data_IF_256172995968
#
_entry.id   IF_256172995968
#
_cell.length_a   1.000
_cell.length_b   1.000
_cell.length_c   1.000
_cell.angle_alpha   90.00
_cell.angle_beta   90.00
_cell.angle_gamma   90.00
#
_symmetry.space_group_name_H-M   'P 1'
#
loop_
_entity.id
_entity.type
_entity.pdbx_description
1 polymer ?
#
# COMPACT_ATOMS: atom_id res chain seq x y z
N UNK A 1 28.84 -42.07 6.06
CA UNK A 1 28.89 -40.82 6.81
C UNK A 1 28.97 -39.67 6.09
N UNK A 2 27.63 -39.43 5.31
CA UNK A 2 28.25 -38.18 4.62
C UNK A 2 27.46 -36.58 5.43
N UNK A 3 28.62 -35.56 5.76
CA UNK A 3 28.14 -34.60 6.20
C UNK A 3 27.08 -33.56 5.09
N UNK A 4 26.29 -32.94 5.80
CA UNK A 4 25.56 -32.23 5.01
C UNK A 4 26.07 -30.58 4.38
N UNK A 5 25.65 -30.62 3.51
CA UNK A 5 26.15 -29.23 2.51
C UNK A 5 25.65 -28.08 3.42
N UNK A 6 25.20 -28.00 4.39
CA UNK A 6 24.83 -26.41 4.65
C UNK A 6 26.34 -26.59 6.21
N UNK A 7 26.82 -27.33 6.80
CA UNK A 7 28.09 -26.95 7.19
C UNK A 7 29.49 -26.43 6.66
N UNK A 8 29.34 -26.81 5.16
CA UNK A 8 30.70 -26.10 4.14
C UNK A 8 29.95 -25.04 4.17
N UNK A 9 29.35 -24.55 3.88
CA UNK A 9 28.93 -22.66 3.92
C UNK A 9 29.16 -22.25 4.89
N UNK A 10 28.93 -22.61 6.31
CA UNK A 10 29.57 -22.03 7.76
C UNK A 10 30.77 -21.73 7.94
N UNK A 11 31.37 -23.03 7.41
CA UNK A 11 33.14 -22.86 7.31
C UNK A 11 33.45 -21.80 6.41
N UNK A 12 33.26 -21.52 5.03
CA UNK A 12 34.16 -20.09 4.35
C UNK A 12 33.35 -18.85 4.71
N UNK A 13 32.68 -18.69 5.83
CA UNK A 13 32.71 -17.66 6.01
C UNK A 13 32.65 -16.92 7.29
N UNK A 14 34.35 -18.03 8.17
CA UNK A 14 34.78 -17.80 9.64
C UNK A 14 36.25 -17.63 9.39
N UNK A 15 36.65 -17.37 7.85
CA UNK A 15 37.94 -17.65 7.69
C UNK A 15 38.16 -15.83 6.85
N UNK A 16 38.21 -15.10 7.88
CA UNK A 16 38.57 -13.68 7.32
C UNK A 16 39.41 -12.96 8.97
N UNK A 17 40.26 -12.82 9.13
CA UNK A 17 41.61 -12.10 9.43
C UNK A 17 41.28 -11.31 10.90
N UNK A 18 42.27 -11.38 12.03
CA UNK A 18 42.53 -10.48 13.48
C UNK A 18 43.94 -9.71 12.57
N UNK A 19 43.51 -8.40 13.37
CA UNK A 19 44.42 -6.93 13.55
C UNK A 19 43.45 -5.99 12.74
N UNK A 20 43.44 -4.71 13.30
CA UNK A 20 44.29 -3.98 14.64
C UNK A 20 43.93 -2.56 14.97
N UNK A 21 43.64 -2.02 16.39
CA UNK A 21 43.30 -1.06 16.77
C UNK A 21 43.52 0.74 15.90
N UNK A 22 42.92 1.78 15.95
CA UNK A 22 43.37 2.86 16.60
C UNK A 22 43.11 4.06 14.77
N UNK A 23 42.50 5.03 15.34
CA UNK A 23 42.99 6.51 15.26
C UNK A 23 41.56 7.20 14.83
N UNK A 24 41.51 8.63 15.34
CA UNK A 24 40.19 9.56 15.70
C UNK A 24 40.57 10.64 15.17
N UNK A 25 39.13 11.18 14.23
CA UNK A 25 39.05 12.77 14.01
C UNK A 25 37.89 13.02 13.46
N UNK A 26 37.20 14.46 14.19
CA UNK A 26 35.95 15.08 13.69
C UNK A 26 36.36 15.41 11.96
N UNK A 27 35.02 15.96 11.42
CA UNK A 27 34.09 17.17 11.29
C UNK A 27 33.94 17.10 9.58
N UNK A 28 32.72 17.85 10.01
CA UNK A 28 32.10 19.01 8.85
C UNK A 28 31.82 19.06 8.14
N UNK A 29 30.56 17.85 7.12
CA UNK A 29 29.78 18.54 5.59
C UNK A 29 28.14 18.02 5.72
N UNK A 30 27.54 19.22 4.99
CA UNK A 30 25.89 19.11 5.16
C UNK A 30 25.42 18.20 4.13
N UNK A 31 24.72 17.64 4.73
CA UNK A 31 24.32 16.25 3.54
C UNK A 31 22.97 16.96 2.48
N UNK A 32 23.72 16.62 1.58
CA UNK A 32 22.76 16.90 0.27
C UNK A 32 21.36 15.78 0.04
N UNK A 33 20.04 16.14 -0.10
CA UNK A 33 19.36 15.41 -0.21
C UNK A 33 19.40 14.44 -1.90
N UNK A 34 19.25 13.10 -1.66
CA UNK A 34 19.15 12.53 -3.36
C UNK A 34 17.76 11.82 -3.38
N UNK A 35 17.66 11.59 -4.66
CA UNK A 35 16.24 11.61 -5.34
C UNK A 35 16.71 9.80 -5.84
N UNK A 36 15.67 8.96 -4.94
CA UNK A 36 15.36 8.09 -6.02
C UNK A 36 16.11 7.08 -6.76
N UNK A 37 16.76 6.57 -6.19
CA UNK A 37 18.21 5.42 -7.38
C UNK A 37 17.53 4.41 -6.72
N UNK A 38 17.32 3.46 -7.99
CA UNK A 38 16.49 2.75 -7.79
C UNK A 38 17.42 1.80 -8.08
N UNK A 39 18.83 1.96 -7.71
CA UNK A 39 20.50 1.02 -7.69
C UNK A 39 20.55 -0.06 -6.51
N UNK A 40 20.90 -1.17 -6.54
CA UNK A 40 21.22 -2.25 -5.49
C UNK A 40 22.45 -1.46 -4.42
N UNK A 41 22.31 -0.69 -4.59
CA UNK A 41 23.25 -0.06 -2.59
C UNK A 41 22.43 -0.84 -1.83
N UNK A 42 23.83 -1.73 -1.13
CA UNK A 42 23.68 -2.42 0.02
C UNK A 42 22.94 -1.50 0.80
N UNK A 43 21.63 -1.38 1.39
CA UNK A 43 21.05 -0.65 2.46
C UNK A 43 21.65 -1.19 3.61
N UNK A 44 22.36 0.00 3.80
CA UNK A 44 22.59 0.40 5.18
C UNK A 44 21.94 -0.21 6.54
N UNK A 45 22.63 -0.96 6.85
CA UNK A 45 21.04 -1.87 8.02
C UNK A 45 21.02 -0.99 8.73
N UNK A 46 19.59 -0.23 8.66
CA UNK A 46 18.92 0.54 9.78
C UNK A 46 18.71 -0.44 10.98
N UNK A 47 19.10 -0.13 12.49
CA UNK A 47 18.97 -0.63 13.25
C UNK A 47 17.41 -0.93 13.68
N UNK A 48 16.86 -1.96 13.21
CA UNK A 48 15.49 -2.57 13.20
C UNK A 48 15.90 -3.90 14.69
N UNK A 49 14.05 -4.08 15.27
CA UNK A 49 14.09 -5.13 15.97
C UNK A 49 14.96 -6.43 15.65
N UNK A 50 15.98 -6.74 16.59
CA UNK A 50 16.70 -8.43 16.32
C UNK A 50 15.26 -9.45 16.17
N UNK A 51 14.22 -9.51 16.62
CA UNK A 51 13.05 -10.31 16.13
C UNK A 51 12.69 -10.09 14.76
N UNK A 52 12.61 -9.15 14.20
CA UNK A 52 12.16 -9.21 12.76
C UNK A 52 13.17 -8.69 11.58
N UNK A 53 14.51 -8.14 11.93
CA UNK A 53 15.16 -8.43 10.81
C UNK A 53 14.97 -9.47 9.73
N UNK A 54 15.36 -10.53 9.69
CA UNK A 54 15.34 -11.81 8.81
C UNK A 54 13.52 -11.82 8.00
N UNK A 55 12.80 -11.14 8.94
CA UNK A 55 11.24 -11.37 8.02
C UNK A 55 11.13 -10.11 7.09
N UNK A 56 11.21 -8.87 7.77
CA UNK A 56 11.95 -7.91 7.29
C UNK A 56 12.83 -7.81 5.88
N UNK A 57 13.73 -8.28 6.01
CA UNK A 57 14.70 -8.64 4.71
C UNK A 57 13.28 -9.75 3.51
N UNK A 58 12.73 -10.84 3.78
CA UNK A 58 12.19 -11.75 3.15
C UNK A 58 10.86 -10.66 2.81
N UNK A 59 9.89 -10.10 3.40
CA UNK A 59 9.29 -9.21 2.85
C UNK A 59 9.40 -8.25 2.16
N UNK A 60 10.73 -7.35 1.84
CA UNK A 60 10.75 -6.71 1.12
C UNK A 60 11.35 -7.41 -0.18
N UNK A 61 11.67 -8.39 -0.29
CA UNK A 61 12.31 -8.70 -1.69
C UNK A 61 10.79 -9.67 -2.06
N UNK A 62 10.24 -10.10 -0.82
CA UNK A 62 8.74 -10.23 -1.84
C UNK A 62 7.37 -9.17 -2.61
N UNK A 63 7.59 -7.44 -1.55
CA UNK A 63 7.09 -6.58 -2.21
C UNK A 63 7.82 -6.26 -3.78
N UNK A 64 9.03 -6.28 -3.98
CA UNK A 64 9.57 -6.13 -4.70
C UNK A 64 9.27 -6.99 -6.04
N UNK A 65 9.36 -8.18 -5.83
CA UNK A 65 8.77 -9.05 -6.73
C UNK A 65 7.15 -8.61 -7.45
N UNK A 66 6.28 -8.18 -6.40
CA UNK A 66 5.18 -7.84 -6.22
C UNK A 66 4.86 -6.80 -7.11
N UNK A 67 5.55 -5.93 -6.85
CA UNK A 67 5.69 -4.34 -7.35
C UNK A 67 5.96 -4.53 -8.50
N UNK A 68 7.28 -5.13 -8.87
CA UNK A 68 7.50 -5.71 -10.46
C UNK A 68 6.41 -5.56 -11.61
N UNK A 69 5.77 -7.29 -10.85
CA UNK A 69 4.54 -7.54 -11.48
C UNK A 69 3.25 -6.72 -12.03
N UNK A 70 2.73 -6.24 -10.61
CA UNK A 70 1.82 -5.46 -10.46
C UNK A 70 1.52 -4.18 -10.94
N UNK A 71 3.08 -3.56 -10.91
CA UNK A 71 3.12 -2.10 -10.94
C UNK A 71 2.97 -1.60 -9.61
N UNK A 72 3.40 -0.87 -9.12
CA UNK A 72 3.36 0.49 -7.85
C UNK A 72 2.37 1.44 -8.43
N UNK A 73 1.15 1.46 -8.07
CA UNK A 73 0.52 2.69 -8.31
C UNK A 73 0.07 3.90 -7.40
N UNK A 74 1.40 4.75 -7.83
CA UNK A 74 1.61 5.39 -6.76
C UNK A 74 0.63 6.76 -6.78
N UNK A 75 -0.25 6.72 -7.79
CA UNK A 75 -1.63 7.52 -7.62
C UNK A 75 -3.06 6.64 -7.54
N UNK A 76 -3.75 7.00 -6.80
CA UNK A 76 -5.17 6.28 -6.56
C UNK A 76 -5.98 6.62 -7.69
N UNK A 77 -6.83 5.63 -8.52
CA UNK A 77 -8.13 6.39 -9.34
C UNK A 77 -9.03 6.84 -8.42
N UNK A 78 -9.77 7.94 -9.06
CA UNK A 78 -10.85 8.07 -8.81
C UNK A 78 -12.35 7.18 -8.58
N UNK A 79 -12.10 5.96 -9.76
CA UNK A 79 -12.83 4.95 -9.35
C UNK A 79 -11.73 3.85 -9.78
N UNK A 80 -12.31 2.41 -9.24
CA UNK A 80 -11.90 1.45 -9.56
C UNK A 80 -12.40 0.56 -10.75
N UNK A 81 -13.92 0.82 -10.94
CA UNK A 81 -14.63 0.21 -12.29
C UNK A 81 -15.53 1.38 -12.64
N UNK A 82 -14.77 1.04 -14.60
CA UNK A 82 -15.73 1.56 -15.22
C UNK A 82 -17.00 1.88 -15.13
N UNK A 83 -17.22 0.06 -15.51
CA UNK A 83 -18.88 -0.21 -15.21
C UNK A 83 -19.70 0.34 -14.05
N UNK A 84 -19.10 0.49 -12.81
CA UNK A 84 -19.62 0.69 -11.54
C UNK A 84 -19.38 2.31 -11.65
N UNK A 85 -18.90 3.47 -12.20
CA UNK A 85 -18.92 4.47 -12.26
C UNK A 85 -20.10 4.77 -13.07
N UNK A 86 -20.41 4.02 -14.45
CA UNK A 86 -21.34 4.31 -15.29
C UNK A 86 -22.55 4.26 -14.74
N UNK A 87 -22.63 3.16 -13.94
CA UNK A 87 -24.05 2.70 -13.30
C UNK A 87 -24.20 3.75 -12.15
N UNK A 88 -23.52 3.74 -11.33
CA UNK A 88 -23.77 5.34 -10.23
C UNK A 88 -24.21 6.61 -11.52
N UNK A 89 -23.46 6.60 -12.08
CA UNK A 89 -23.72 7.81 -13.08
C UNK A 89 -25.54 7.54 -13.56
N UNK A 90 -25.98 6.79 -13.98
CA UNK A 90 -27.68 6.35 -14.45
C UNK A 90 -28.58 6.08 -13.64
N UNK A 91 -28.09 5.82 -12.24
CA UNK A 91 -28.90 6.21 -11.20
C UNK A 91 -30.10 7.40 -11.18
N UNK A 92 -31.40 7.10 -11.04
CA UNK A 92 -32.01 8.34 -10.46
C UNK A 92 -32.02 8.83 -9.30
N UNK A 93 -31.82 10.23 -8.88
CA UNK A 93 -31.70 10.54 -7.59
C UNK A 93 -32.47 11.77 -7.59
N UNK A 94 -32.51 11.19 -6.17
CA UNK A 94 -33.83 12.51 -5.33
C UNK A 94 -32.79 14.30 -5.06
N UNK A 95 -33.72 14.91 -4.46
CA UNK A 95 -33.30 16.33 -4.07
C UNK A 95 -31.87 15.75 -3.03
N UNK A 96 -31.19 16.40 -2.95
CA UNK A 96 -30.14 16.17 -2.08
C UNK A 96 -28.91 15.78 -2.81
N UNK A 97 -29.13 14.89 -4.37
CA UNK A 97 -28.25 13.92 -5.08
C UNK A 97 -27.82 12.17 -4.56
N UNK A 98 -28.88 12.78 -3.16
CA UNK A 98 -28.99 11.00 -2.83
C UNK A 98 -29.42 10.18 -4.02
N UNK A 99 -29.38 8.59 -3.51
CA UNK A 99 -30.22 7.69 -4.97
C UNK A 99 -31.85 8.10 -4.50
N UNK A 100 -32.62 7.63 -5.05
CA UNK A 100 -34.10 7.38 -4.92
C UNK A 100 -33.97 6.32 -4.05
N UNK A 101 -34.68 5.31 -3.25
CA UNK A 101 -35.48 4.52 -2.94
C UNK A 101 -36.44 3.65 -4.03
N UNK A 102 -36.58 2.34 -4.24
CA UNK A 102 -37.51 1.50 -4.90
C UNK A 102 -38.97 2.20 -5.23
N UNK A 103 -39.29 2.74 -3.15
CA UNK A 103 -40.61 2.87 -3.11
C UNK A 103 -40.64 4.42 -3.78
N UNK A 104 -39.64 5.21 -3.51
CA UNK A 104 -40.06 6.59 -4.04
C UNK A 104 -40.07 6.39 -5.48
N UNK A 105 -39.33 5.74 -6.38
CA UNK A 105 -39.21 5.21 -7.75
C UNK A 105 -40.73 5.20 -8.17
N UNK A 106 -40.92 4.35 -7.70
CA UNK A 106 -42.47 3.73 -7.80
C UNK A 106 -43.34 5.15 -7.58
N UNK A 107 -43.48 5.72 -6.75
CA UNK A 107 -44.31 6.69 -6.47
C UNK A 107 -44.22 7.74 -7.49
N UNK A 108 -42.93 8.09 -7.99
CA UNK A 108 -43.14 9.20 -8.71
C UNK A 108 -43.09 8.94 -10.29
N UNK A 109 -43.27 7.76 -10.81
CA UNK A 109 -43.78 7.00 -11.76
C UNK A 109 -45.36 7.12 -11.03
N UNK A 110 -45.49 6.64 -10.67
CA UNK A 110 -47.44 6.54 -9.97
C UNK A 110 -47.88 8.37 -9.98
N UNK A 111 -47.31 9.26 -9.87
CA UNK A 111 -47.58 10.61 -9.87
C UNK A 111 -48.01 10.82 -8.49
N UNK A 112 -48.16 9.63 -7.20
CA UNK A 112 -48.57 9.93 -6.14
C UNK A 112 -47.73 10.34 -5.50
N UNK A 113 -46.47 11.06 -5.38
CA UNK A 113 -45.49 11.76 -4.91
C UNK A 113 -44.89 12.40 -5.96
N UNK A 114 -44.86 14.24 -5.27
CA UNK A 114 -44.00 15.03 -5.97
C UNK A 114 -42.53 15.36 -5.85
N UNK A 115 -41.38 15.27 -6.58
CA UNK A 115 -40.09 15.19 -6.67
C UNK A 115 -39.49 16.06 -5.34
N UNK A 116 -40.10 17.41 -5.03
CA UNK A 116 -39.99 18.38 -4.61
C UNK A 116 -40.10 18.01 -2.95
N UNK A 117 -41.01 17.01 -2.31
CA UNK A 117 -41.39 16.64 -0.96
C UNK A 117 -40.16 15.40 -0.60
N UNK A 118 -39.75 15.15 -1.27
CA UNK A 118 -38.84 14.19 -1.01
C UNK A 118 -37.16 14.73 -0.03
N UNK A 119 -37.15 14.08 0.99
CA UNK A 119 -36.56 14.31 1.85
C UNK A 119 -34.80 14.32 1.47
N UNK A 120 -34.13 15.56 1.16
CA UNK A 120 -32.92 16.14 1.14
C UNK A 120 -31.93 14.95 1.56
N UNK A 121 -32.10 14.24 2.62
CA UNK A 121 -31.03 13.07 3.36
C UNK A 121 -32.02 12.01 3.53
N UNK A 122 -31.07 10.75 3.30
CA UNK A 122 -31.91 9.53 3.63
C UNK A 122 -32.38 9.61 5.19
N UNK A 123 -33.31 9.00 5.81
CA UNK A 123 -33.91 8.31 6.78
C UNK A 123 -32.57 7.83 7.31
N UNK A 124 -32.51 7.73 9.00
CA UNK A 124 -31.55 6.80 9.59
C UNK A 124 -32.53 5.37 9.31
N UNK A 125 -31.57 4.30 8.97
CA UNK A 125 -32.24 3.18 9.14
C UNK A 125 -32.86 2.42 10.46
N UNK A 126 -34.17 2.27 11.05
CA UNK A 126 -34.13 1.68 12.54
C UNK A 126 -33.10 0.51 12.50
N UNK A 127 -32.45 0.10 13.43
CA UNK A 127 -31.93 -1.20 13.67
C UNK A 127 -32.10 -2.09 13.84
#
# INVERSE_FOLDING_TARGET
>A
MQQTNSEQLRAMYNSSAMMQPYMLSQSMFPRPSTPNSAEATEEEPVYVNAKQYHRIMIRRQQRAKLEAKLGNPRQRKAYLHDSRHKHAMRRPRGPGGRFLTKDEIQGLKDGTMVFEDLPRKAAPKQQ
#
